data_IF_261838351631
#
_entry.id   IF_261838351631
#
_cell.length_a   1.000
_cell.length_b   1.000
_cell.length_c   1.000
_cell.angle_alpha   90.00
_cell.angle_beta   90.00
_cell.angle_gamma   90.00
#
_symmetry.space_group_name_H-M   'P 1'
#
loop_
_entity.id
_entity.type
_entity.pdbx_description
1 polymer ?
#
# COMPACT_ATOMS: atom_id res chain seq x y z
N UNK A 1 -18.56 30.44 57.37
CA UNK A 1 -18.07 29.31 56.87
C UNK A 1 -18.70 29.12 55.36
N UNK A 2 -17.53 29.79 54.18
CA UNK A 2 -17.67 29.72 52.76
C UNK A 2 -16.68 28.28 52.45
N UNK A 3 -17.28 27.61 51.69
CA UNK A 3 -16.85 26.22 51.23
C UNK A 3 -16.43 26.85 50.00
N UNK A 4 -15.45 26.76 49.40
CA UNK A 4 -14.63 26.99 48.31
C UNK A 4 -14.57 25.61 47.68
N UNK A 5 -14.97 25.38 46.40
CA UNK A 5 -14.63 23.96 45.63
C UNK A 5 -13.86 24.64 44.69
N UNK A 6 -13.11 23.86 44.80
CA UNK A 6 -11.53 23.67 43.51
C UNK A 6 -12.45 22.88 42.38
N UNK A 7 -12.25 23.18 41.34
CA UNK A 7 -12.54 22.31 39.87
C UNK A 7 -10.96 22.42 39.43
N UNK A 8 -11.08 20.69 39.83
CA UNK A 8 -9.77 20.32 38.76
C UNK A 8 -9.73 19.75 37.49
N UNK A 9 -9.27 20.57 36.63
CA UNK A 9 -9.49 20.58 35.09
C UNK A 9 -8.75 19.74 34.55
N UNK A 10 -8.89 18.69 34.28
CA UNK A 10 -8.41 17.17 33.83
C UNK A 10 -7.80 17.62 32.17
N UNK A 11 -6.75 18.61 32.41
CA UNK A 11 -6.07 18.54 30.84
C UNK A 11 -6.15 16.91 30.30
N UNK A 12 -6.72 16.24 29.66
CA UNK A 12 -6.63 15.34 29.09
C UNK A 12 -5.83 15.60 27.37
N UNK A 13 -4.45 15.54 27.29
CA UNK A 13 -3.68 16.00 26.27
C UNK A 13 -3.31 15.04 24.90
N UNK A 14 -3.76 15.95 24.33
CA UNK A 14 -3.78 15.57 22.55
C UNK A 14 -2.02 14.83 21.96
N UNK A 15 -2.54 13.43 22.22
CA UNK A 15 -1.37 12.32 22.01
C UNK A 15 -1.51 11.69 20.67
N UNK A 16 -2.62 11.90 20.20
CA UNK A 16 -3.07 11.11 18.81
C UNK A 16 -3.36 11.78 17.46
N UNK A 17 -2.17 12.82 17.49
CA UNK A 17 -2.39 13.63 16.38
C UNK A 17 -1.66 13.19 15.04
N UNK A 18 -0.21 12.94 16.03
CA UNK A 18 1.30 12.78 14.84
C UNK A 18 1.23 11.69 13.90
N UNK A 19 1.11 10.31 14.31
CA UNK A 19 0.57 9.29 13.42
C UNK A 19 -0.60 9.45 12.94
N UNK A 20 -1.34 10.04 12.27
CA UNK A 20 -2.62 10.47 11.56
C UNK A 20 -2.27 11.19 10.61
N UNK A 21 -1.32 12.25 10.89
CA UNK A 21 -0.57 13.14 9.37
C UNK A 21 -0.06 12.52 8.54
N UNK A 22 1.39 11.75 9.01
CA UNK A 22 2.05 11.24 8.79
C UNK A 22 1.51 9.70 7.35
N UNK A 23 0.26 9.17 7.57
CA UNK A 23 0.18 8.65 7.47
C UNK A 23 -1.14 9.02 6.32
N UNK A 24 -1.65 10.09 6.29
CA UNK A 24 -2.35 11.32 5.57
C UNK A 24 -1.46 11.98 4.23
N UNK A 25 -0.42 12.43 4.87
CA UNK A 25 0.72 12.82 3.97
C UNK A 25 1.37 12.19 3.15
N UNK A 26 1.81 10.83 3.44
CA UNK A 26 2.43 9.27 2.96
C UNK A 26 1.39 9.15 2.07
N UNK A 27 -0.18 9.34 2.85
CA UNK A 27 -1.19 8.65 1.66
C UNK A 27 -1.77 9.68 0.17
N UNK A 28 -1.14 11.07 0.60
CA UNK A 28 -1.19 12.13 -0.52
C UNK A 28 -0.17 11.93 -1.44
N UNK A 29 1.20 11.89 -1.37
CA UNK A 29 2.53 11.32 -1.67
C UNK A 29 1.84 10.03 -2.76
N UNK A 30 1.31 9.04 -2.50
CA UNK A 30 0.86 7.80 -3.02
C UNK A 30 -0.38 8.63 -4.15
N UNK A 31 -1.31 9.24 -3.99
CA UNK A 31 -1.95 9.85 -4.74
C UNK A 31 -1.43 10.38 -5.88
N UNK A 32 -0.22 11.72 -5.36
CA UNK A 32 0.37 11.72 -6.50
C UNK A 32 1.26 10.98 -8.38
N UNK A 33 0.86 10.20 -7.16
CA UNK A 33 1.65 8.91 -8.65
C UNK A 33 0.10 8.41 -9.29
N UNK A 34 -1.12 9.20 -9.61
CA UNK A 34 -2.37 8.79 -10.09
C UNK A 34 -1.75 8.98 -11.78
N UNK A 35 -2.10 8.12 -12.42
CA UNK A 35 -1.49 8.05 -14.15
C UNK A 35 -1.10 7.15 -14.58
N UNK A 36 -0.72 6.83 -16.07
CA UNK A 36 -0.46 5.83 -16.54
C UNK A 36 1.21 6.09 -16.38
N UNK A 37 1.37 4.53 -16.51
CA UNK A 37 3.31 3.76 -15.95
C UNK A 37 3.48 2.62 -17.30
N UNK A 38 4.65 2.93 -17.29
CA UNK A 38 5.77 1.93 -17.98
C UNK A 38 6.82 1.16 -16.90
N UNK A 39 6.46 -0.27 -17.19
CA UNK A 39 7.76 -0.85 -16.69
C UNK A 39 8.60 -2.06 -17.93
N UNK A 40 9.76 -2.03 -18.17
CA UNK A 40 10.24 -3.05 -18.50
C UNK A 40 11.21 -3.92 -17.82
N UNK A 41 10.66 -4.88 -17.73
CA UNK A 41 10.86 -6.17 -16.99
C UNK A 41 11.24 -7.33 -18.12
N UNK A 42 12.79 -7.71 -16.96
CA UNK A 42 13.49 -8.96 -17.71
C UNK A 42 12.65 -10.14 -18.16
N UNK A 43 12.23 -10.70 -18.86
CA UNK A 43 12.42 -11.67 -19.46
C UNK A 43 9.93 -12.05 -19.61
N UNK A 44 9.97 -10.60 -19.25
CA UNK A 44 8.62 -10.57 -19.23
C UNK A 44 8.18 -9.35 -20.81
N UNK A 45 9.25 -8.58 -20.85
CA UNK A 45 8.93 -7.39 -21.97
C UNK A 45 8.05 -5.92 -20.56
N UNK A 46 7.21 -5.53 -21.58
CA UNK A 46 6.60 -4.02 -20.95
C UNK A 46 5.39 -4.23 -19.86
N UNK A 47 5.50 -4.09 -19.03
CA UNK A 47 4.22 -4.00 -18.23
C UNK A 47 3.66 -2.74 -18.03
N UNK A 48 2.43 -2.11 -18.32
CA UNK A 48 1.77 -1.56 -18.42
C UNK A 48 1.12 -1.06 -16.55
N UNK A 49 1.26 0.17 -16.17
CA UNK A 49 0.50 0.24 -14.81
C UNK A 49 -0.23 1.45 -14.94
N UNK A 50 -1.60 1.60 -14.20
CA UNK A 50 -2.47 2.48 -14.01
C UNK A 50 -2.93 2.55 -12.65
N UNK A 51 -2.82 4.04 -12.07
CA UNK A 51 -2.89 4.21 -10.90
C UNK A 51 -3.88 5.68 -10.88
N UNK A 52 -4.97 5.23 -10.43
CA UNK A 52 -6.47 6.07 -10.47
C UNK A 52 -6.81 6.52 -8.47
N UNK A 53 -7.45 7.32 -8.99
CA UNK A 53 -8.20 7.98 -7.57
C UNK A 53 -9.36 7.65 -7.86
N UNK A 54 -10.49 6.91 -6.80
CA UNK A 54 -11.16 6.50 -6.67
C UNK A 54 -11.92 6.81 -5.33
N UNK A 55 -13.49 6.39 -5.01
CA UNK A 55 -13.66 6.81 -3.95
C UNK A 55 -14.02 8.21 -3.36
N UNK A 56 -14.27 9.36 -4.69
CA UNK A 56 -13.63 10.22 -4.38
C UNK A 56 -12.42 11.00 -3.74
N UNK A 57 -11.14 10.45 -4.05
CA UNK A 57 -10.07 10.28 -3.72
C UNK A 57 -9.80 9.84 -2.17
N UNK A 58 -10.18 8.35 -1.63
CA UNK A 58 -10.27 8.35 -0.33
C UNK A 58 -9.84 6.76 -0.75
N UNK A 59 -9.78 6.37 -1.71
CA UNK A 59 -9.05 5.17 -2.42
C UNK A 59 -7.80 5.19 -3.42
N UNK A 60 -7.42 4.37 -3.59
CA UNK A 60 -6.04 4.35 -4.57
C UNK A 60 -6.40 3.12 -5.46
N UNK A 61 -6.74 2.99 -6.90
CA UNK A 61 -6.98 1.79 -7.61
C UNK A 61 -6.13 1.53 -8.73
N UNK A 62 -4.73 0.76 -8.52
CA UNK A 62 -3.52 0.44 -9.39
C UNK A 62 -3.98 -1.12 -10.07
N UNK A 63 -3.73 -1.07 -11.27
CA UNK A 63 -3.83 -1.72 -12.16
C UNK A 63 -2.99 -2.23 -12.97
N UNK A 64 -1.92 -3.30 -12.32
CA UNK A 64 -0.69 -4.04 -13.36
C UNK A 64 -0.78 -4.94 -14.14
N UNK A 65 0.17 -4.94 -15.19
CA UNK A 65 0.22 -6.32 -15.66
C UNK A 65 0.09 -5.51 -17.40
N UNK A 66 -0.06 -7.00 -18.26
CA UNK A 66 -0.69 -6.41 -19.66
C UNK A 66 -2.34 -6.90 -19.70
N UNK A 67 -2.73 -6.41 -20.74
CA UNK A 67 -4.38 -6.36 -21.07
C UNK A 67 -4.81 -7.42 -21.10
N UNK A 68 -4.03 -8.52 -21.21
CA UNK A 68 -4.58 -9.86 -21.03
C UNK A 68 -4.97 -10.81 -19.74
N UNK A 69 -3.77 -10.28 -18.60
CA UNK A 69 -3.04 -10.90 -17.63
C UNK A 69 -2.69 -9.57 -16.86
N UNK A 70 -4.01 -9.11 -16.20
CA UNK A 70 -3.71 -7.86 -15.14
C UNK A 70 -3.91 -8.20 -13.70
N UNK A 71 -3.57 -7.75 -12.73
CA UNK A 71 -4.14 -7.48 -11.14
C UNK A 71 -4.21 -6.46 -10.67
N UNK A 72 -4.97 -6.48 -9.72
CA UNK A 72 -5.56 -5.52 -9.27
C UNK A 72 -5.25 -4.94 -7.45
N UNK A 73 -4.53 -3.62 -7.50
CA UNK A 73 -4.59 -3.40 -5.89
C UNK A 73 -5.58 -2.24 -5.40
N UNK A 74 -5.93 -2.18 -4.17
CA UNK A 74 -6.54 -0.83 -3.92
C UNK A 74 -5.81 -0.29 -2.55
N UNK A 75 -5.43 0.65 -2.70
CA UNK A 75 -5.00 1.18 -1.40
C UNK A 75 -6.11 2.16 -0.26
N UNK A 76 -6.25 2.05 0.86
CA UNK A 76 -6.61 3.22 1.35
C UNK A 76 -6.38 3.33 2.93
N UNK A 77 -6.72 4.30 3.55
CA UNK A 77 -5.82 4.98 4.79
C UNK A 77 -6.88 4.02 5.93
N UNK A 78 -6.34 4.08 6.99
CA UNK A 78 -6.79 3.32 8.23
C UNK A 78 -6.18 3.93 9.33
N UNK A 79 -6.57 5.09 9.90
CA UNK A 79 -5.86 5.82 11.25
C UNK A 79 -4.36 6.19 10.26
N UNK A 80 -3.40 6.08 11.42
CA UNK A 80 -2.11 5.78 11.29
C UNK A 80 -1.67 5.04 10.57
N UNK A 81 -2.14 3.94 9.70
CA UNK A 81 -1.62 3.42 8.78
C UNK A 81 -2.32 3.36 7.16
N UNK A 82 -1.69 2.52 6.36
CA UNK A 82 -2.38 2.58 4.77
C UNK A 82 -2.39 0.95 4.54
N UNK A 83 -3.28 0.58 3.89
CA UNK A 83 -3.66 -0.52 4.03
C UNK A 83 -3.42 -1.14 2.11
N UNK A 84 -2.97 -2.22 1.95
CA UNK A 84 -3.34 -2.63 0.86
C UNK A 84 -3.93 -3.84 0.46
N UNK A 85 -4.82 -4.00 -0.18
CA UNK A 85 -5.66 -4.73 -0.82
C UNK A 85 -5.36 -5.46 -2.43
N UNK A 86 -4.52 -6.51 -1.99
CA UNK A 86 -3.87 -7.37 -3.88
C UNK A 86 -4.78 -8.17 -4.20
N UNK A 87 -5.20 -8.21 -5.42
CA UNK A 87 -6.43 -9.08 -6.03
C UNK A 87 -5.31 -10.07 -7.09
N UNK A 88 -4.84 -11.01 -6.68
CA UNK A 88 -3.74 -11.66 -7.48
C UNK A 88 -4.27 -12.99 -8.43
N UNK A 89 -3.50 -13.03 -9.56
CA UNK A 89 -3.54 -14.21 -10.54
C UNK A 89 -3.03 -15.59 -10.29
N UNK A 90 -2.31 -15.72 -9.31
CA UNK A 90 -1.39 -16.62 -9.78
C UNK A 90 -2.09 -18.06 -9.13
N UNK A 91 -3.33 -18.04 -8.87
CA UNK A 91 -3.67 -19.05 -8.37
C UNK A 91 -4.85 -19.76 -9.45
N UNK A 92 -5.92 -20.31 -9.72
CA UNK A 92 -7.08 -21.05 -10.64
C UNK A 92 -8.16 -20.00 -10.56
N UNK A 93 -8.14 -19.61 -9.30
CA UNK A 93 -9.54 -18.67 -8.00
C UNK A 93 -8.27 -17.47 -7.66
N UNK A 94 -9.07 -16.30 -8.15
CA UNK A 94 -7.85 -14.94 -7.36
C UNK A 94 -8.09 -14.89 -5.87
N UNK A 95 -7.03 -14.69 -5.44
CA UNK A 95 -7.01 -14.83 -4.20
C UNK A 95 -6.52 -13.43 -3.47
N UNK A 96 -7.21 -12.40 -1.96
CA UNK A 96 -7.00 -11.15 -1.92
C UNK A 96 -5.92 -11.37 -0.67
N UNK A 97 -4.54 -11.11 -1.23
CA UNK A 97 -3.62 -10.68 -0.54
C UNK A 97 -3.62 -9.43 0.42
N UNK A 98 -4.16 -9.09 1.56
CA UNK A 98 -3.83 -8.00 2.45
C UNK A 98 -2.94 -7.87 3.51
N UNK A 99 -1.94 -6.67 3.03
CA UNK A 99 -0.83 -5.81 3.03
C UNK A 99 -1.45 -4.33 4.26
N UNK A 100 -0.42 -4.46 4.97
CA UNK A 100 -0.92 -2.65 6.12
C UNK A 100 0.72 -2.16 5.80
N UNK A 101 1.27 -0.83 5.94
CA UNK A 101 2.04 -0.34 6.93
C UNK A 101 2.12 -0.62 8.01
N UNK A 102 3.37 -0.41 9.11
CA UNK A 102 3.29 0.24 10.47
C UNK A 102 2.51 1.29 10.08
N UNK A 103 2.41 1.91 11.72
CA UNK A 103 1.96 3.14 11.97
C UNK A 103 3.02 4.26 11.37
N UNK A 104 2.42 5.30 10.66
CA UNK A 104 3.01 6.22 10.06
C UNK A 104 3.46 7.54 11.34
N UNK A 105 4.40 8.20 10.80
CA UNK A 105 4.32 9.17 12.28
C UNK A 105 5.11 10.01 11.19
N UNK A 106 6.02 9.95 10.29
CA UNK A 106 6.12 11.01 8.92
C UNK A 106 6.16 10.33 7.58
N UNK A 107 6.34 10.96 6.44
CA UNK A 107 5.86 10.63 5.35
C UNK A 107 7.33 9.66 4.64
N UNK A 108 7.61 8.45 4.81
CA UNK A 108 8.82 8.28 4.76
C UNK A 108 9.64 8.24 3.08
N UNK A 109 10.69 8.03 3.01
CA UNK A 109 10.90 7.68 1.11
C UNK A 109 10.51 6.86 0.76
N UNK A 110 10.15 5.72 1.28
CA UNK A 110 9.13 4.61 0.64
C UNK A 110 8.25 3.77 1.96
N UNK A 111 7.30 3.16 1.01
CA UNK A 111 6.13 2.93 2.48
C UNK A 111 6.50 1.26 1.48
N UNK A 112 6.36 0.49 3.02
CA UNK A 112 6.52 -0.80 3.27
C UNK A 112 5.47 -1.56 3.80
N UNK A 113 4.77 -2.15 2.81
CA UNK A 113 3.63 -2.68 3.43
C UNK A 113 3.94 -4.35 3.39
N UNK A 114 3.64 -4.94 4.73
CA UNK A 114 3.74 -6.49 4.94
C UNK A 114 2.32 -7.11 5.14
N UNK A 115 2.72 -8.55 4.34
CA UNK A 115 1.18 -9.62 4.47
C UNK A 115 1.03 -9.21 5.89
N UNK A 116 -0.80 -9.45 5.62
CA UNK A 116 -1.47 -9.45 7.41
C UNK A 116 -2.18 -10.95 7.30
N UNK A 117 -3.05 -10.93 6.30
CA UNK A 117 -4.25 -12.17 5.79
C UNK A 117 -4.28 -12.27 4.59
N UNK A 118 -4.88 -13.70 4.01
CA UNK A 118 -5.40 -12.89 2.74
C UNK A 118 -6.68 -13.71 2.87
N UNK A 119 -7.40 -14.07 1.78
CA UNK A 119 -9.17 -14.21 1.70
C UNK A 119 -8.48 -15.33 0.21
N UNK A 120 -9.43 -16.52 0.37
CA UNK A 120 -9.00 -17.51 -0.48
C UNK A 120 -7.89 -18.41 -1.36
N UNK A 121 -6.89 -18.32 0.02
CA UNK A 121 -5.75 -18.59 0.10
C UNK A 121 -5.77 -20.23 0.42
N UNK A 122 -5.56 -21.02 -1.04
CA UNK A 122 -5.72 -22.45 -0.45
C UNK A 122 -4.47 -23.86 0.50
N UNK A 123 -3.93 -22.07 1.73
CA UNK A 123 -3.50 -22.94 2.89
C UNK A 123 -1.93 -21.95 2.79
N UNK A 124 -1.15 -22.44 4.19
CA UNK A 124 -0.10 -20.80 4.04
C UNK A 124 1.07 -21.25 3.51
N UNK A 125 1.26 -22.02 2.71
CA UNK A 125 2.19 -22.64 1.57
C UNK A 125 1.64 -22.06 -0.21
N UNK A 126 0.36 -21.89 -0.25
CA UNK A 126 0.15 -21.05 -1.44
C UNK A 126 0.57 -19.81 -1.11
N UNK A 127 0.88 -20.15 -3.25
CA UNK A 127 1.49 -18.96 -3.66
C UNK A 127 0.78 -17.49 -3.47
N UNK A 128 1.85 -16.94 -2.73
CA UNK A 128 0.80 -15.03 -2.14
C UNK A 128 2.15 -14.03 -2.19
N UNK A 129 1.29 -12.90 -2.59
CA UNK A 129 2.13 -11.91 -2.48
C UNK A 129 2.36 -11.13 -0.38
N UNK A 130 3.48 -11.36 -0.32
CA UNK A 130 4.24 -11.23 1.43
C UNK A 130 4.73 -9.92 1.53
N UNK A 131 4.90 -9.18 0.55
CA UNK A 131 5.72 -7.61 0.91
C UNK A 131 5.36 -6.75 -0.39
N UNK A 132 5.43 -5.59 0.18
CA UNK A 132 5.10 -4.30 -1.47
C UNK A 132 6.26 -3.24 -0.95
N UNK A 133 7.07 -3.02 -1.49
CA UNK A 133 7.95 -1.59 -1.12
C UNK A 133 7.43 -0.39 -2.23
N UNK A 134 6.94 0.50 -2.37
CA UNK A 134 7.05 1.56 -2.63
C UNK A 134 7.73 2.18 -2.56
N UNK A 135 8.65 2.95 -3.46
CA UNK A 135 9.61 3.92 -3.13
C UNK A 135 9.74 4.82 -4.48
N UNK A 136 9.63 6.04 -3.85
CA UNK A 136 9.01 7.18 -4.88
C UNK A 136 9.94 7.84 -4.83
N UNK A 137 10.51 7.75 -6.59
CA UNK A 137 11.65 8.62 -7.03
C UNK A 137 11.32 10.07 -7.27
N UNK A 138 11.40 10.75 -8.35
CA UNK A 138 11.35 11.98 -9.00
C UNK A 138 9.93 12.21 -9.59
N UNK A 139 8.99 13.08 -10.15
CA UNK A 139 7.74 13.08 -10.76
C UNK A 139 7.39 11.94 -11.65
N UNK A 140 8.23 11.55 -12.59
CA UNK A 140 8.17 10.40 -13.52
C UNK A 140 8.85 9.48 -13.61
N UNK A 141 9.23 9.08 -12.16
CA UNK A 141 9.88 7.75 -11.86
C UNK A 141 9.18 7.12 -10.17
N UNK A 142 8.97 6.08 -10.00
CA UNK A 142 9.17 5.27 -8.98
C UNK A 142 9.14 3.58 -9.27
N UNK A 143 9.26 2.90 -8.09
CA UNK A 143 9.90 1.72 -7.98
C UNK A 143 9.05 1.13 -6.87
N UNK A 144 8.74 0.14 -7.99
CA UNK A 144 8.09 -1.17 -6.52
C UNK A 144 8.82 -2.56 -6.81
N UNK A 145 9.15 -2.90 -4.92
CA UNK A 145 9.47 -4.04 -4.91
C UNK A 145 8.48 -5.25 -4.55
N UNK A 146 8.59 -5.71 -5.33
CA UNK A 146 7.75 -7.14 -4.81
C UNK A 146 8.08 -8.48 -4.41
N UNK A 147 7.53 -8.88 -3.31
CA UNK A 147 8.16 -10.01 -2.52
C UNK A 147 6.79 -11.37 -2.80
N UNK A 148 7.17 -12.18 -3.29
CA UNK A 148 5.97 -13.43 -3.68
C UNK A 148 6.70 -14.29 -2.29
N UNK A 149 5.66 -14.97 -2.10
CA UNK A 149 6.44 -16.55 -1.20
C UNK A 149 5.92 -17.52 -2.09
N UNK A 150 6.36 -18.99 -2.53
CA UNK A 150 6.03 -20.00 -3.16
C UNK A 150 6.73 -21.43 -2.36
N UNK A 151 6.09 -22.28 -2.05
CA UNK A 151 6.76 -23.39 -1.53
C UNK A 151 7.96 -22.80 -0.47
N UNK A 152 7.09 -22.15 0.32
CA UNK A 152 8.11 -21.05 1.62
C UNK A 152 9.68 -20.75 1.37
N UNK A 153 9.48 -20.23 -0.02
CA UNK A 153 10.44 -19.67 -0.69
C UNK A 153 10.30 -18.24 -1.24
N UNK A 154 11.18 -17.32 -0.95
CA UNK A 154 10.75 -15.48 -1.68
C UNK A 154 11.58 -15.67 -2.96
N UNK A 155 10.33 -14.97 -3.67
CA UNK A 155 10.99 -14.68 -4.39
C UNK A 155 10.72 -13.11 -4.95
N UNK A 156 11.77 -12.13 -4.94
CA UNK A 156 11.88 -10.61 -4.98
C UNK A 156 12.19 -10.18 -6.62
N UNK A 157 11.30 -9.21 -7.00
CA UNK A 157 11.34 -8.34 -8.15
C UNK A 157 11.51 -6.93 -8.21
N UNK A 158 11.67 -6.12 -9.23
CA UNK A 158 11.88 -4.56 -8.72
C UNK A 158 11.27 -4.17 -10.20
N UNK A 159 10.12 -3.48 -10.08
CA UNK A 159 9.09 -2.57 -11.41
C UNK A 159 9.23 -1.27 -11.22
N UNK A 160 10.44 -1.08 -12.21
CA UNK A 160 11.11 0.30 -11.88
C UNK A 160 10.22 1.16 -12.96
N UNK A 161 9.13 1.89 -12.69
CA UNK A 161 8.27 2.54 -13.69
C UNK A 161 8.59 3.78 -13.97
N UNK A 162 8.52 4.17 -15.15
CA UNK A 162 8.46 5.76 -15.98
C UNK A 162 7.08 6.22 -16.17
N UNK A 163 6.47 7.24 -16.38
CA UNK A 163 5.84 8.11 -16.85
C UNK A 163 5.60 7.82 -18.25
N UNK A 164 4.24 7.78 -18.78
CA UNK A 164 3.78 7.63 -20.17
C UNK A 164 3.26 9.02 -20.85
#
# INVERSE_FOLDING_TARGET
MRTTILFAAFLLGAWQGRGQTGAADAFDRMKALAGEWEADVPGFGKLSNSIRLVSNGKAIEETIGVPADNEVSIYTRDGARILLTHFCAMTPEAHQARLETGALSEVPESLTFVFRDAVNLRGPSAPHMRRVVVTFGDRDHFTETWTKIEKGKDTVFDLKFARR
#
